data_IF_811184645148
#
_entry.id   IF_811184645148
#
_cell.length_a   1.000
_cell.length_b   1.000
_cell.length_c   1.000
_cell.angle_alpha   90.00
_cell.angle_beta   90.00
_cell.angle_gamma   90.00
#
_symmetry.space_group_name_H-M   'P 1'
#
loop_
_entity.id
_entity.type
_entity.pdbx_description
1 polymer ?
#
# COMPACT_ATOMS: atom_id res chain seq x y z
N UNK A 1 -13.07 -13.61 -3.69
CA UNK A 1 -12.22 -13.53 -2.23
C UNK A 1 -11.31 -12.46 -2.25
N UNK A 2 -11.28 -11.92 -1.40
CA UNK A 2 -10.44 -10.67 -2.05
C UNK A 2 -8.82 -11.24 -1.38
N UNK A 3 -8.00 -11.18 -2.16
CA UNK A 3 -6.80 -11.93 -2.38
C UNK A 3 -6.10 -10.38 -1.57
N UNK A 4 -5.29 -10.81 -0.31
CA UNK A 4 -4.59 -9.91 0.36
C UNK A 4 -3.32 -10.40 0.47
N UNK A 5 -2.20 -9.10 0.40
CA UNK A 5 -0.94 -9.87 0.83
C UNK A 5 -0.10 -8.79 2.24
N UNK A 6 0.41 -9.14 3.10
CA UNK A 6 0.83 -8.84 4.06
C UNK A 6 1.79 -7.85 4.60
N UNK A 7 2.20 -6.93 4.76
CA UNK A 7 3.21 -5.90 4.65
C UNK A 7 3.65 -5.58 6.37
N UNK A 8 5.03 -5.27 6.89
CA UNK A 8 5.34 -4.97 8.10
C UNK A 8 4.73 -3.59 8.32
N UNK A 9 4.50 -3.24 9.16
CA UNK A 9 4.46 -1.76 9.28
C UNK A 9 5.65 -0.50 9.71
N UNK A 10 6.62 -1.78 9.70
CA UNK A 10 8.13 -0.92 9.30
C UNK A 10 8.45 -0.56 8.50
N UNK A 11 7.72 -0.74 7.29
CA UNK A 11 8.30 -0.30 5.82
C UNK A 11 7.92 1.13 5.51
N UNK A 12 8.16 1.66 6.18
CA UNK A 12 7.94 3.53 6.43
C UNK A 12 8.72 4.24 6.98
N UNK A 13 9.12 3.45 7.92
CA UNK A 13 10.17 3.79 9.11
C UNK A 13 11.53 4.08 8.64
N UNK A 14 12.12 4.24 7.57
CA UNK A 14 13.12 4.14 7.00
C UNK A 14 13.15 5.34 5.91
N UNK A 15 13.97 6.10 5.40
CA UNK A 15 13.47 7.12 4.56
C UNK A 15 14.17 6.36 2.82
N UNK A 16 13.37 6.08 2.65
CA UNK A 16 13.69 5.07 1.23
C UNK A 16 12.92 5.99 -0.59
N UNK A 17 13.67 5.37 -1.36
CA UNK A 17 13.02 5.87 -2.10
C UNK A 17 11.81 5.46 -2.82
N UNK A 18 11.21 5.67 -3.68
CA UNK A 18 9.93 4.63 -4.55
C UNK A 18 10.50 3.43 -5.01
N UNK A 19 11.77 3.31 -5.67
CA UNK A 19 12.55 2.54 -6.38
C UNK A 19 12.73 1.30 -5.07
N UNK A 20 13.09 1.41 -3.97
CA UNK A 20 13.69 1.06 -2.78
C UNK A 20 12.06 0.24 -2.14
N UNK A 21 11.22 1.12 -1.82
CA UNK A 21 10.59 0.98 -1.00
C UNK A 21 9.33 -0.31 -2.08
N UNK A 22 9.18 0.18 -3.67
CA UNK A 22 9.15 -0.88 -4.36
C UNK A 22 9.65 -2.25 -4.49
N UNK A 23 11.29 -1.91 -4.94
CA UNK A 23 11.26 -3.36 -4.27
C UNK A 23 11.29 -4.45 -2.91
N UNK A 24 11.09 -3.79 -2.25
CA UNK A 24 10.44 -4.51 -0.84
C UNK A 24 9.52 -4.68 -0.56
N UNK A 25 8.53 -3.70 -1.40
CA UNK A 25 6.81 -4.66 -1.15
C UNK A 25 6.95 -5.76 -2.20
N UNK A 26 7.63 -5.85 -3.28
CA UNK A 26 7.65 -7.00 -4.11
C UNK A 26 8.28 -7.85 -3.54
N UNK A 27 9.85 -7.81 -2.83
CA UNK A 27 10.24 -8.67 -2.22
C UNK A 27 9.29 -9.24 -1.18
N UNK A 28 8.57 -8.56 -0.15
CA UNK A 28 7.46 -9.74 1.00
C UNK A 28 6.22 -10.27 0.16
N UNK A 29 5.88 -9.80 -0.89
CA UNK A 29 4.91 -10.43 -2.07
C UNK A 29 5.08 -11.80 -2.39
N UNK A 30 7.09 -11.41 -3.39
CA UNK A 30 7.19 -13.06 -3.54
C UNK A 30 7.56 -14.05 -2.43
N UNK A 31 7.62 -14.01 -1.20
CA UNK A 31 8.15 -14.58 -0.54
C UNK A 31 6.66 -15.14 -0.11
N UNK A 32 5.49 -14.46 0.01
CA UNK A 32 4.40 -14.97 0.24
C UNK A 32 3.79 -16.12 -0.48
N UNK A 33 4.37 -15.71 -1.80
CA UNK A 33 3.54 -16.44 -2.78
C UNK A 33 4.19 -17.92 -2.99
N UNK A 34 5.88 -17.51 -2.50
CA UNK A 34 7.13 -18.92 -2.63
C UNK A 34 6.01 -19.92 -0.88
N UNK A 35 5.79 -18.97 0.05
CA UNK A 35 5.22 -19.73 1.05
C UNK A 35 4.00 -20.62 0.87
N UNK A 36 3.02 -20.00 0.11
CA UNK A 36 1.54 -20.43 -0.19
C UNK A 36 2.21 -21.43 -1.44
N UNK A 37 2.48 -21.51 -2.32
CA UNK A 37 2.87 -22.53 -3.33
C UNK A 37 4.11 -24.03 -2.46
N UNK A 38 4.93 -23.71 -1.86
CA UNK A 38 6.02 -24.21 -1.68
C UNK A 38 5.63 -24.79 0.41
N UNK A 39 4.48 -24.96 0.58
CA UNK A 39 3.94 -25.52 1.77
C UNK A 39 4.55 -25.40 3.12
N UNK A 40 5.95 -24.55 3.04
CA UNK A 40 6.96 -24.25 4.22
C UNK A 40 6.18 -23.11 5.16
N UNK A 41 5.70 -23.69 6.13
CA UNK A 41 4.88 -23.04 7.00
C UNK A 41 5.95 -21.85 8.08
N UNK A 42 6.82 -21.11 7.35
CA UNK A 42 7.33 -20.32 7.72
C UNK A 42 6.69 -18.88 8.17
N UNK A 43 5.93 -18.95 9.44
CA UNK A 43 4.88 -17.77 9.94
C UNK A 43 5.78 -16.69 9.37
N UNK A 44 5.41 -15.69 8.44
CA UNK A 44 5.18 -14.49 8.12
C UNK A 44 4.54 -13.81 9.24
N UNK A 45 6.08 -13.23 9.81
CA UNK A 45 6.48 -12.50 11.20
C UNK A 45 6.84 -13.28 12.43
N UNK A 46 7.92 -14.44 12.37
CA UNK A 46 8.00 -14.60 13.84
C UNK A 46 8.62 -13.92 14.73
N UNK A 47 8.60 -12.33 14.23
CA UNK A 47 9.34 -11.55 15.30
C UNK A 47 8.37 -10.78 16.12
N UNK A 48 6.98 -10.57 16.23
CA UNK A 48 6.14 -10.03 16.30
C UNK A 48 5.69 -8.79 15.87
N UNK A 49 6.14 -8.22 15.09
CA UNK A 49 6.06 -7.02 14.05
C UNK A 49 4.29 -7.23 13.99
N UNK A 50 3.97 -5.79 13.53
CA UNK A 50 2.59 -5.60 13.56
C UNK A 50 3.22 -5.66 12.14
N UNK A 51 1.66 -5.95 11.28
CA UNK A 51 1.43 -6.01 10.06
C UNK A 51 -0.25 -5.63 9.11
N UNK A 52 0.31 -4.88 8.12
CA UNK A 52 -0.76 -4.51 7.63
C UNK A 52 -1.37 -5.28 6.29
N UNK A 53 -2.41 -5.38 5.94
CA UNK A 53 -3.14 -5.80 4.53
C UNK A 53 -3.01 -4.68 3.58
N UNK A 54 -2.52 -5.66 2.48
CA UNK A 54 -2.81 -4.72 0.79
C UNK A 54 -3.61 -5.35 0.38
N UNK A 55 -4.64 -4.95 -0.71
CA UNK A 55 -5.56 -5.66 -1.52
C UNK A 55 -4.66 -6.11 -2.61
N UNK A 56 -4.32 -7.35 -3.41
CA UNK A 56 -3.67 -7.73 -4.19
C UNK A 56 -4.01 -6.96 -5.45
N UNK A 57 -4.98 -6.91 -5.83
CA UNK A 57 -5.39 -5.54 -7.01
C UNK A 57 -4.54 -4.63 -7.47
N UNK A 58 -3.99 -3.76 -6.81
CA UNK A 58 -3.05 -2.91 -6.83
C UNK A 58 -1.76 -3.74 -7.54
N UNK A 59 -1.64 -4.80 -7.10
CA UNK A 59 -0.16 -5.78 -7.88
C UNK A 59 -0.65 -5.99 -9.03
N UNK A 60 -1.89 -6.55 -9.36
CA UNK A 60 -2.53 -6.87 -10.67
C UNK A 60 -2.68 -5.58 -11.47
N UNK A 61 -3.02 -4.58 -11.38
CA UNK A 61 -2.80 -3.13 -11.87
C UNK A 61 -1.46 -2.72 -11.70
N UNK A 62 -0.77 -2.89 -11.06
CA UNK A 62 1.07 -2.42 -11.69
C UNK A 62 1.24 -3.50 -12.63
N UNK A 63 0.89 -5.10 -12.43
CA UNK A 63 1.47 -6.02 -13.25
C UNK A 63 1.05 -5.74 -14.96
N UNK A 64 -0.21 -5.34 -14.58
CA UNK A 64 -1.50 -4.57 -16.05
C UNK A 64 -1.06 -3.51 -16.54
N UNK A 65 0.56 -2.72 -15.94
CA UNK A 65 0.81 -1.42 -16.56
C UNK A 65 -0.12 -0.19 -15.98
N UNK A 66 -1.35 -0.92 -15.38
CA UNK A 66 -2.44 0.52 -15.62
C UNK A 66 -1.77 1.61 -14.51
N UNK A 67 -0.78 1.17 -13.31
CA UNK A 67 -0.43 1.89 -12.75
C UNK A 67 1.07 1.78 -12.39
N UNK A 68 2.29 2.35 -11.88
CA UNK A 68 3.37 3.01 -12.06
C UNK A 68 4.07 2.12 -10.77
N UNK A 69 4.85 1.45 -10.39
CA UNK A 69 5.85 0.80 -9.10
C UNK A 69 5.61 2.09 -8.00
N UNK A 70 5.73 3.76 -7.95
CA UNK A 70 5.46 4.95 -7.79
C UNK A 70 3.75 4.91 -7.02
N UNK A 71 3.08 4.46 -8.01
CA UNK A 71 1.42 4.98 -7.59
C UNK A 71 1.48 3.82 -6.28
N UNK A 72 1.95 2.35 -6.54
CA UNK A 72 1.85 1.31 -5.78
C UNK A 72 2.42 1.39 -4.43
N UNK A 73 3.75 2.80 -4.29
CA UNK A 73 4.19 2.43 -3.09
C UNK A 73 2.67 3.68 -2.56
N UNK A 74 2.25 5.16 -2.91
CA UNK A 74 2.12 5.46 -2.36
C UNK A 74 0.08 4.90 -2.39
N UNK A 75 -0.16 3.70 -2.92
CA UNK A 75 -1.32 2.69 -2.34
C UNK A 75 -1.37 2.28 -1.13
N UNK A 76 0.31 1.78 -1.21
CA UNK A 76 0.26 0.33 -0.02
C UNK A 76 0.65 1.56 1.52
N UNK A 77 0.92 2.83 0.99
CA UNK A 77 1.15 3.82 2.31
C UNK A 77 -0.38 4.21 2.75
N UNK A 78 -1.34 4.47 1.84
CA UNK A 78 -3.18 4.26 2.36
C UNK A 78 -3.62 3.19 2.84
N UNK A 79 -2.82 2.15 2.86
CA UNK A 79 -3.74 1.09 3.34
C UNK A 79 -2.71 1.15 4.87
N UNK A 80 -1.82 1.51 5.10
CA UNK A 80 -0.64 1.79 6.49
C UNK A 80 -1.78 2.73 7.22
N UNK A 81 -2.07 3.90 6.67
CA UNK A 81 -2.86 4.65 7.29
C UNK A 81 -3.93 4.25 7.72
N UNK A 82 -5.01 3.66 7.00
CA UNK A 82 -6.34 2.60 7.00
C UNK A 82 -6.17 1.87 8.55
N UNK A 83 -5.08 1.08 8.20
CA UNK A 83 -4.20 0.07 9.76
C UNK A 83 -4.41 0.86 10.75
N UNK A 84 -3.56 1.86 10.86
CA UNK A 84 -2.94 2.85 11.67
C UNK A 84 -4.24 3.59 12.43
N UNK A 85 -5.23 3.95 11.94
CA UNK A 85 -6.65 5.01 11.84
C UNK A 85 -7.81 4.01 12.63
N UNK A 86 -7.51 2.61 11.66
CA UNK A 86 -8.89 1.82 11.79
C UNK A 86 -9.99 2.37 11.29
N UNK A 87 -10.06 3.15 9.80
CA UNK A 87 -11.04 3.82 9.34
C UNK A 87 -10.66 3.38 7.93
N UNK A 88 -11.87 3.34 7.29
CA UNK A 88 -11.80 2.77 5.94
C UNK A 88 -11.21 4.15 4.77
N UNK A 89 -11.49 5.44 5.66
CA UNK A 89 -11.25 6.79 4.78
C UNK A 89 -10.31 7.72 5.48
N UNK A 90 -8.89 7.99 4.85
CA UNK A 90 -8.09 8.34 5.40
C UNK A 90 -7.56 9.79 5.12
N UNK A 91 -7.20 10.58 5.78
CA UNK A 91 -6.54 11.89 5.60
C UNK A 91 -5.31 11.09 5.07
N UNK A 92 -4.43 11.81 3.90
CA UNK A 92 -3.34 11.93 3.26
C UNK A 92 -2.37 13.01 3.56
N UNK A 93 -1.44 13.05 4.27
CA UNK A 93 -0.42 14.20 4.51
C UNK A 93 0.25 13.96 3.57
N UNK A 94 0.59 14.57 2.35
CA UNK A 94 1.34 14.86 1.50
C UNK A 94 2.99 15.14 2.04
N UNK A 95 2.90 15.53 3.29
CA UNK A 95 4.18 16.21 3.73
C UNK A 95 4.93 15.14 4.53
N UNK A 96 4.35 14.44 5.68
CA UNK A 96 4.37 12.99 5.98
C UNK A 96 4.86 12.57 5.44
N UNK A 97 4.06 11.48 4.21
CA UNK A 97 4.82 11.02 2.81
C UNK A 97 6.23 11.43 2.42
N UNK A 98 5.69 12.63 1.94
CA UNK A 98 7.30 13.10 1.82
C UNK A 98 8.56 13.04 2.36
N UNK A 99 8.36 13.15 3.54
CA UNK A 99 9.24 12.93 4.70
C UNK A 99 9.31 11.88 5.11
N UNK A 100 8.78 10.95 5.12
CA UNK A 100 9.18 9.34 5.33
C UNK A 100 9.44 8.82 4.29
N UNK A 101 9.40 9.00 2.60
CA UNK A 101 10.27 8.46 1.51
C UNK A 101 11.45 9.76 1.22
N UNK A 102 11.67 9.36 -0.12
CA UNK A 102 12.36 10.48 -0.95
C UNK A 102 11.80 11.09 -2.08
N UNK A 103 10.12 10.76 -2.39
CA UNK A 103 9.34 10.52 -2.84
C UNK A 103 9.06 12.22 -2.84
N UNK A 104 8.89 12.92 -4.00
CA UNK A 104 8.58 14.43 -4.39
C UNK A 104 6.75 14.54 -4.31
N UNK A 105 6.46 15.89 -3.87
CA UNK A 105 5.59 15.89 -2.97
C UNK A 105 4.85 15.61 -4.47
N UNK A 106 5.13 16.35 -5.67
CA UNK A 106 4.67 16.73 -7.05
C UNK A 106 4.21 15.48 -7.37
N UNK A 107 5.13 14.52 -7.15
CA UNK A 107 4.81 12.69 -7.90
C UNK A 107 3.90 12.26 -6.84
N UNK A 108 3.86 12.33 -5.55
CA UNK A 108 2.53 12.06 -4.70
C UNK A 108 1.58 12.52 -4.83
N UNK A 109 1.27 13.69 -5.38
CA UNK A 109 -0.02 14.41 -5.72
C UNK A 109 -0.57 13.74 -7.42
N UNK A 110 0.82 13.21 -8.32
CA UNK A 110 0.37 12.74 -9.77
C UNK A 110 -0.20 11.16 -9.36
N UNK A 111 0.37 10.50 -8.46
CA UNK A 111 0.28 9.26 -8.05
C UNK A 111 -1.38 9.40 -7.56
N UNK A 112 -1.63 9.90 -6.52
CA UNK A 112 -3.26 9.67 -6.00
C UNK A 112 -3.83 10.42 -7.01
N UNK A 113 -4.04 11.06 -8.09
CA UNK A 113 -4.64 11.35 -9.28
C UNK A 113 -4.99 10.05 -10.16
N UNK A 114 -3.56 9.28 -10.55
CA UNK A 114 -3.64 8.33 -11.03
C UNK A 114 -4.39 7.15 -10.58
N UNK A 115 -4.00 7.10 -9.38
CA UNK A 115 -4.85 5.74 -8.30
C UNK A 115 -6.42 6.23 -8.37
N UNK A 116 -6.53 7.72 -8.01
CA UNK A 116 -8.10 8.00 -8.53
C UNK A 116 -8.78 7.60 -10.02
N UNK A 117 -8.32 7.61 -10.94
CA UNK A 117 -8.17 7.63 -12.37
C UNK A 117 -8.59 6.23 -12.46
N UNK A 118 -7.66 5.39 -12.40
CA UNK A 118 -7.88 3.96 -12.19
C UNK A 118 -8.17 3.64 -11.33
N UNK A 119 -9.68 3.86 -10.50
CA UNK A 119 -10.70 3.60 -9.51
C UNK A 119 -10.29 2.75 -8.41
N UNK A 120 -8.91 2.62 -7.89
CA UNK A 120 -8.12 1.79 -6.43
C UNK A 120 -8.26 2.84 -5.68
N UNK A 121 -8.43 4.51 -6.05
CA UNK A 121 -9.15 4.87 -4.34
C UNK A 121 -10.42 5.51 -4.70
N UNK A 122 -10.94 6.12 -4.01
CA UNK A 122 -12.49 7.03 -4.26
C UNK A 122 -11.68 8.63 -3.28
N UNK A 123 -12.18 9.62 -3.87
CA UNK A 123 -11.90 11.06 -3.19
C UNK A 123 -12.95 11.36 -2.29
N UNK A 124 -12.81 11.36 -1.12
CA UNK A 124 -13.74 11.76 -0.45
C UNK A 124 -14.60 13.09 -0.41
N UNK A 125 -15.72 13.39 -0.15
CA UNK A 125 -16.35 14.89 0.34
C UNK A 125 -15.50 15.57 0.69
N UNK A 126 -14.55 15.03 1.61
CA UNK A 126 -13.68 15.91 2.56
C UNK A 126 -12.25 16.07 1.46
N UNK A 127 -11.91 17.24 1.42
CA UNK A 127 -10.69 17.91 0.70
C UNK A 127 -9.23 16.97 0.87
N UNK A 128 -8.70 15.84 0.53
CA UNK A 128 -7.45 15.41 0.87
C UNK A 128 -8.05 13.83 1.72
N UNK A 129 -9.09 13.35 1.92
CA UNK A 129 -9.22 11.95 1.95
C UNK A 129 -9.21 11.59 1.19
N UNK A 130 -8.98 9.91 1.20
CA UNK A 130 -9.18 8.93 0.42
C UNK A 130 -9.07 7.69 1.10
N UNK A 131 -10.41 7.18 0.19
CA UNK A 131 -10.86 5.36 0.97
C UNK A 131 -10.36 4.43 -0.39
N UNK A 132 -10.16 3.38 0.15
CA UNK A 132 -9.37 2.22 -0.49
C UNK A 132 -10.56 1.09 -0.61
N UNK A 133 -11.42 1.02 -1.91
CA UNK A 133 -12.58 0.57 -2.24
C UNK A 133 -12.61 -1.11 -1.33
N UNK A 134 -11.29 -1.95 -1.89
CA UNK A 134 -11.37 -3.23 -1.62
C UNK A 134 -11.14 -3.18 0.32
N UNK A 135 -10.73 -2.17 1.04
CA UNK A 135 -10.74 -2.56 2.22
C UNK A 135 -12.13 -1.67 2.84
N UNK A 136 -13.06 -1.23 2.49
CA UNK A 136 -14.02 -0.91 2.74
C UNK A 136 -14.99 -2.12 3.12
N UNK A 137 -14.96 -3.26 2.72
CA UNK A 137 -16.06 -4.67 2.68
C UNK A 137 -15.35 -5.27 3.92
N UNK A 138 -13.64 -4.92 4.20
CA UNK A 138 -12.93 -5.43 5.89
C UNK A 138 -13.47 -4.68 6.86
N UNK A 139 -13.85 -3.42 6.80
CA UNK A 139 -14.19 -2.38 7.85
C UNK A 139 -15.44 -1.91 8.17
N UNK A 140 -16.28 -2.54 7.25
CA UNK A 140 -17.83 -1.72 7.81
C UNK A 140 -18.74 -2.72 7.40
#
# INVERSE_FOLDING_TARGET
MLDLFILPTSLFNQSLTDAELYEEIYKQFDKQVETFLGGTDERLNSNGEKSFFVPSNAIAAEYGEEIRGIDLVVYVYLCLLVFNNQENTVKLDINDLAKRTRIKKTQIKHSINHLVREQLISESSRSGYYTILELELLLG
#
